data_IF_396438215211
#
_entry.id   IF_396438215211
#
_cell.length_a   1.000
_cell.length_b   1.000
_cell.length_c   1.000
_cell.angle_alpha   90.00
_cell.angle_beta   90.00
_cell.angle_gamma   90.00
#
_symmetry.space_group_name_H-M   'P 1'
#
loop_
_entity.id
_entity.type
_entity.pdbx_description
1 polymer ?
#
# COMPACT_ATOMS: atom_id res chain seq x y z
N UNK A 1 11.23 20.37 -3.61
CA UNK A 1 11.44 18.46 -3.83
C UNK A 1 11.65 18.26 -5.54
N UNK A 2 10.11 18.06 -5.45
CA UNK A 2 10.35 17.41 -7.01
C UNK A 2 11.09 18.29 -8.19
N UNK A 3 11.09 19.82 -8.14
CA UNK A 3 12.37 20.27 -8.64
C UNK A 3 13.86 20.32 -8.50
N UNK A 4 14.22 19.81 -6.94
CA UNK A 4 15.33 19.60 -6.58
C UNK A 4 15.84 18.18 -6.52
N UNK A 5 15.15 17.15 -6.83
CA UNK A 5 14.96 15.72 -7.07
C UNK A 5 14.41 15.35 -8.60
N UNK A 6 14.20 15.73 -9.96
CA UNK A 6 13.71 15.58 -10.46
C UNK A 6 13.29 13.85 -11.05
N UNK A 7 14.51 12.95 -11.02
CA UNK A 7 14.69 11.79 -10.60
C UNK A 7 13.80 10.85 -9.77
N UNK A 8 13.44 11.63 -8.45
CA UNK A 8 12.80 10.97 -7.62
C UNK A 8 11.40 10.97 -7.82
N UNK A 9 11.24 9.42 -8.24
CA UNK A 9 9.56 9.24 -8.29
C UNK A 9 9.19 8.13 -7.31
N UNK A 10 7.93 8.77 -6.54
CA UNK A 10 7.21 7.88 -5.51
C UNK A 10 6.98 6.45 -6.85
N UNK A 11 6.85 5.29 -6.53
CA UNK A 11 6.33 4.05 -7.02
C UNK A 11 5.20 3.25 -6.31
N UNK A 12 5.33 3.27 -4.72
CA UNK A 12 4.22 3.03 -4.13
C UNK A 12 3.42 4.13 -2.87
N UNK A 13 2.44 4.27 -2.94
CA UNK A 13 1.67 4.70 -1.93
C UNK A 13 0.88 4.33 -0.83
N UNK A 14 1.01 4.43 0.30
CA UNK A 14 0.32 3.33 1.66
C UNK A 14 -0.54 4.45 1.94
N UNK A 15 -1.78 4.14 1.95
CA UNK A 15 -2.74 5.40 2.44
C UNK A 15 -3.83 4.01 3.15
N UNK A 16 -4.07 4.92 4.37
CA UNK A 16 -5.61 4.45 5.51
C UNK A 16 -6.92 4.67 4.11
N UNK A 17 -7.89 3.47 4.95
CA UNK A 17 -9.33 3.93 4.06
C UNK A 17 -10.10 5.44 3.98
N UNK A 18 -9.53 6.03 4.62
CA UNK A 18 -9.83 7.48 4.29
C UNK A 18 -9.77 8.53 3.26
N UNK A 19 -8.75 8.05 2.71
CA UNK A 19 -7.98 8.33 1.26
C UNK A 19 -8.78 7.58 0.09
N UNK A 20 -9.59 6.61 0.61
CA UNK A 20 -10.31 5.76 -0.30
C UNK A 20 -11.58 7.11 -1.45
N UNK A 21 -11.02 7.71 -2.25
CA UNK A 21 -11.78 8.54 -2.92
C UNK A 21 -10.94 8.81 -4.16
N UNK A 22 -11.99 8.71 -5.11
CA UNK A 22 -11.16 8.78 -6.85
C UNK A 22 -9.89 10.09 -6.81
N UNK A 23 -9.92 11.12 -6.56
CA UNK A 23 -9.14 11.79 -6.95
C UNK A 23 -7.74 11.72 -6.19
N UNK A 24 -7.70 10.77 -5.41
CA UNK A 24 -6.53 10.48 -4.84
C UNK A 24 -6.10 9.00 -5.87
N UNK A 25 -7.38 8.29 -6.28
CA UNK A 25 -6.36 7.45 -7.46
C UNK A 25 -5.93 8.16 -8.90
N UNK A 26 -6.99 9.83 -8.98
CA UNK A 26 -6.43 9.57 -10.42
C UNK A 26 -5.15 10.43 -10.27
N UNK A 27 -4.51 11.13 -8.86
CA UNK A 27 -3.46 11.43 -8.63
C UNK A 27 -2.23 11.12 -8.43
N UNK A 28 -2.37 9.33 -8.08
CA UNK A 28 -1.14 8.74 -7.85
C UNK A 28 -1.65 7.88 -9.34
N UNK A 29 -2.28 7.36 -10.40
CA UNK A 29 -2.23 7.10 -11.91
C UNK A 29 -1.26 7.79 -12.80
N UNK A 30 -1.33 9.30 -12.62
CA UNK A 30 -1.07 10.26 -13.19
C UNK A 30 0.66 10.55 -12.97
N UNK A 31 0.81 10.27 -11.89
CA UNK A 31 2.25 10.32 -10.94
C UNK A 31 2.52 8.67 -10.90
N UNK A 32 2.36 7.41 -11.92
CA UNK A 32 3.09 6.81 -12.17
C UNK A 32 2.65 5.75 -11.07
N UNK A 33 2.64 6.13 -9.72
CA UNK A 33 1.91 5.81 -7.92
C UNK A 33 1.39 5.01 -8.23
N UNK A 34 1.97 3.56 -7.50
CA UNK A 34 0.58 2.83 -7.50
C UNK A 34 -0.07 2.73 -5.66
N UNK A 35 -1.23 2.30 -6.12
CA UNK A 35 -2.41 2.68 -4.82
C UNK A 35 -1.93 1.51 -4.16
N UNK A 36 -2.45 1.85 -2.81
CA UNK A 36 -2.07 0.66 -1.46
C UNK A 36 -3.06 1.43 -0.58
N UNK A 37 -4.19 1.59 -0.95
CA UNK A 37 -5.28 2.23 -0.25
C UNK A 37 -6.43 1.26 0.25
N UNK A 38 -6.51 0.93 1.63
CA UNK A 38 -7.51 -0.09 2.06
C UNK A 38 -9.12 0.69 1.49
N UNK A 39 -10.26 -0.30 0.98
CA UNK A 39 -11.28 0.41 0.42
C UNK A 39 -12.36 0.72 1.93
N UNK A 40 -12.97 1.91 2.06
CA UNK A 40 -13.93 1.92 2.97
C UNK A 40 -15.20 1.64 2.70
N UNK A 41 -15.46 0.44 3.68
CA UNK A 41 -16.57 -0.22 3.56
C UNK A 41 -18.30 0.60 3.81
N UNK A 42 -18.10 2.21 4.61
CA UNK A 42 -19.19 2.72 4.25
C UNK A 42 -19.61 3.44 3.02
N UNK A 43 -18.47 3.54 1.97
CA UNK A 43 -18.73 3.98 0.56
C UNK A 43 -18.54 3.00 -0.41
N UNK A 44 -19.69 2.26 -0.53
CA UNK A 44 -19.57 1.60 -1.79
C UNK A 44 -20.03 2.62 -3.16
N UNK A 45 -18.60 3.20 -3.49
CA UNK A 45 -18.91 3.53 -4.53
C UNK A 45 -19.57 3.47 -6.22
N UNK A 46 -19.71 4.42 -7.07
CA UNK A 46 -20.40 3.36 -8.17
C UNK A 46 -19.14 2.97 -9.02
N UNK A 47 -19.23 1.60 -9.31
CA UNK A 47 -18.17 0.99 -9.85
C UNK A 47 -18.61 1.27 -11.14
N UNK A 48 -17.41 2.15 -12.17
CA UNK A 48 -17.54 2.20 -13.57
C UNK A 48 -16.93 1.40 -14.77
N UNK A 49 -17.54 -0.07 -14.05
CA UNK A 49 -16.89 -0.93 -15.25
C UNK A 49 -17.87 -2.17 -15.93
N UNK A 50 -17.42 -1.59 -17.77
CA UNK A 50 -18.86 -2.02 -18.49
C UNK A 50 -18.87 -3.40 -18.67
N UNK A 51 -19.94 -4.47 -18.73
CA UNK A 51 -19.66 -5.49 -19.20
C UNK A 51 -20.20 -6.44 -18.35
N UNK A 52 -20.57 -7.76 -18.72
CA UNK A 52 -21.37 -8.75 -17.64
C UNK A 52 -20.15 -9.23 -16.62
N UNK A 53 -19.58 -8.72 -16.02
CA UNK A 53 -18.00 -8.87 -14.89
C UNK A 53 -18.92 -8.98 -13.70
N UNK A 54 -18.88 -9.84 -13.24
CA UNK A 54 -19.46 -9.60 -11.58
C UNK A 54 -17.97 -9.68 -10.91
N UNK A 55 -17.59 -8.84 -9.57
CA UNK A 55 -16.57 -9.20 -9.25
C UNK A 55 -16.63 -9.22 -7.84
N UNK A 56 -15.82 -9.41 -6.68
CA UNK A 56 -15.80 -9.80 -5.54
C UNK A 56 -15.59 -8.02 -4.85
N UNK A 57 -15.56 -8.04 -3.14
CA UNK A 57 -15.25 -6.86 -2.39
C UNK A 57 -13.87 -6.13 -2.82
N UNK A 58 -13.18 -7.17 -3.56
CA UNK A 58 -11.65 -6.83 -3.24
C UNK A 58 -11.09 -6.13 -5.09
N UNK A 59 -12.36 -6.38 -5.78
CA UNK A 59 -12.14 -6.21 -7.24
C UNK A 59 -11.53 -7.12 -7.97
N UNK A 60 -11.43 -8.52 -7.33
CA UNK A 60 -11.44 -9.70 -8.23
C UNK A 60 -12.12 -10.33 -8.87
N UNK A 61 -12.13 -10.70 -10.14
CA UNK A 61 -13.10 -10.88 -11.55
C UNK A 61 -13.32 -12.48 -10.71
N UNK A 62 -15.11 -13.05 -10.65
CA UNK A 62 -15.54 -14.36 -9.93
C UNK A 62 -15.99 -15.08 -11.71
N UNK A 63 -15.92 -16.35 -11.84
CA UNK A 63 -16.21 -16.77 -12.55
C UNK A 63 -17.09 -17.25 -12.94
N UNK A 64 -18.03 -18.00 -14.83
CA UNK A 64 -19.31 -18.69 -14.43
C UNK A 64 -20.04 -19.26 -13.28
N UNK A 65 -19.09 -20.49 -12.85
CA UNK A 65 -18.60 -21.62 -11.85
C UNK A 65 -18.46 -20.58 -10.55
N UNK A 66 -18.65 -19.28 -9.96
CA UNK A 66 -19.23 -18.53 -8.58
C UNK A 66 -17.64 -18.74 -7.86
N UNK A 67 -16.81 -18.81 -9.08
CA UNK A 67 -14.83 -18.71 -8.21
C UNK A 67 -14.20 -17.72 -8.29
N UNK A 68 -14.10 -17.32 -7.45
CA UNK A 68 -12.43 -16.05 -7.66
C UNK A 68 -11.60 -16.22 -8.88
N UNK A 69 -11.30 -15.72 -9.50
CA UNK A 69 -9.78 -15.52 -10.42
C UNK A 69 -8.46 -15.46 -9.73
N UNK A 70 -7.84 -16.16 -10.50
CA UNK A 70 -6.27 -15.94 -10.04
C UNK A 70 -5.10 -15.01 -10.76
N UNK A 71 -5.23 -14.11 -9.94
CA UNK A 71 -4.11 -13.13 -10.73
C UNK A 71 -3.11 -14.10 -11.51
N UNK A 72 -2.76 -13.25 -13.13
CA UNK A 72 -1.38 -13.75 -13.73
C UNK A 72 -0.59 -12.38 -13.56
N UNK A 73 -1.23 -11.72 -13.31
CA UNK A 73 -0.09 -10.16 -13.53
C UNK A 73 -0.46 -9.12 -14.38
N UNK A 74 -0.06 -7.85 -14.11
CA UNK A 74 -0.65 -6.73 -14.59
C UNK A 74 0.84 -7.21 -16.19
N UNK A 75 -0.16 -6.46 -17.43
CA UNK A 75 0.47 -6.30 -18.46
C UNK A 75 0.74 -4.68 -18.87
N UNK A 76 1.87 -4.25 -18.91
CA UNK A 76 2.28 -3.03 -19.07
C UNK A 76 2.02 -2.73 -20.51
N UNK A 77 2.36 -3.14 -21.76
CA UNK A 77 1.83 -3.19 -22.72
C UNK A 77 0.83 -2.55 -23.38
N UNK A 78 -0.58 -3.70 -22.61
CA UNK A 78 -1.78 -3.14 -23.15
C UNK A 78 -2.63 -2.65 -21.92
N UNK A 79 -1.92 -2.29 -20.81
CA UNK A 79 -1.92 -1.87 -19.76
C UNK A 79 -3.60 -2.43 -18.93
N UNK A 80 -3.84 -3.55 -18.89
CA UNK A 80 -4.61 -4.89 -18.20
C UNK A 80 -4.15 -5.92 -17.58
N UNK A 81 -4.90 -5.92 -16.50
CA UNK A 81 -4.47 -7.09 -15.32
C UNK A 81 -5.37 -8.41 -15.98
N UNK A 82 -4.57 -9.49 -16.19
CA UNK A 82 -4.95 -10.95 -16.52
C UNK A 82 -5.29 -11.96 -15.61
N UNK A 83 -6.40 -12.19 -15.67
CA UNK A 83 -6.96 -12.88 -14.43
C UNK A 83 -7.35 -14.80 -15.48
N UNK A 84 -6.75 -15.43 -14.58
CA UNK A 84 -6.75 -17.21 -15.01
C UNK A 84 -7.98 -17.89 -14.03
N UNK A 85 -8.85 -18.57 -15.03
CA UNK A 85 -9.15 -20.31 -13.97
C UNK A 85 -8.34 -20.73 -12.75
N UNK A 86 -8.61 -20.79 -11.26
CA UNK A 86 -8.02 -21.22 -10.27
C UNK A 86 -7.14 -22.75 -11.11
N UNK A 87 -8.07 -23.43 -12.12
CA UNK A 87 -7.78 -24.64 -12.65
C UNK A 87 -6.45 -24.90 -13.00
N UNK A 88 -5.65 -23.64 -13.61
CA UNK A 88 -5.06 -23.77 -14.20
C UNK A 88 -3.38 -23.85 -13.45
N UNK A 89 -3.73 -23.59 -12.00
CA UNK A 89 -2.96 -23.80 -10.71
C UNK A 89 -2.62 -24.96 -10.34
N UNK A 90 -4.24 -25.69 -10.34
CA UNK A 90 -4.21 -26.96 -9.39
C UNK A 90 -6.12 -27.31 -10.22
N UNK A 91 -5.66 -28.62 -11.10
CA UNK A 91 -6.82 -28.59 -11.22
C UNK A 91 -8.52 -29.01 -10.46
N UNK A 92 -7.97 -29.69 -8.96
CA UNK A 92 -8.96 -29.72 -8.12
C UNK A 92 -9.36 -28.51 -7.56
N UNK A 93 -9.35 -27.23 -7.92
CA UNK A 93 -9.92 -25.81 -7.24
C UNK A 93 -10.70 -25.49 -8.62
N UNK A 94 -11.39 -26.22 -9.87
CA UNK A 94 -12.53 -25.97 -10.38
C UNK A 94 -13.07 -26.98 -10.91
N UNK A 95 -14.15 -27.91 -10.61
CA UNK A 95 -14.29 -29.03 -10.71
C UNK A 95 -15.19 -28.62 -12.17
N UNK A 96 -15.84 -27.60 -12.33
CA UNK A 96 -16.88 -27.43 -13.60
C UNK A 96 -16.00 -26.49 -14.61
N UNK A 97 -14.68 -27.17 -14.74
CA UNK A 97 -13.72 -26.37 -15.91
C UNK A 97 -14.08 -26.65 -17.18
N UNK A 98 -14.88 -27.64 -17.99
CA UNK A 98 -15.25 -27.91 -19.27
C UNK A 98 -16.57 -27.01 -19.33
N UNK A 99 -17.57 -26.61 -18.30
CA UNK A 99 -18.45 -25.77 -18.55
C UNK A 99 -17.61 -24.18 -18.59
N UNK A 100 -16.68 -23.50 -18.03
CA UNK A 100 -15.87 -22.63 -17.87
C UNK A 100 -15.38 -22.52 -19.80
N UNK A 101 -14.44 -23.04 -19.88
CA UNK A 101 -13.13 -23.06 -20.47
C UNK A 101 -13.72 -24.15 -21.50
N UNK A 102 -14.09 -24.88 -22.70
CA UNK A 102 -13.26 -25.87 -24.11
C UNK A 102 -12.09 -25.99 -23.82
N UNK A 103 -11.00 -24.89 -23.86
CA UNK A 103 -9.41 -25.04 -23.90
C UNK A 103 -8.60 -25.80 -22.56
N UNK A 104 -7.34 -26.10 -22.81
CA UNK A 104 -6.87 -26.46 -21.67
C UNK A 104 -6.33 -25.72 -21.13
N UNK A 105 -6.06 -24.08 -21.76
CA UNK A 105 -5.34 -22.64 -21.45
C UNK A 105 -6.56 -22.24 -20.26
N UNK A 106 -7.89 -22.47 -19.99
CA UNK A 106 -8.94 -22.57 -19.26
C UNK A 106 -9.23 -21.12 -19.64
N UNK A 107 -10.04 -20.32 -18.83
CA UNK A 107 -10.86 -19.05 -18.98
C UNK A 107 -10.11 -18.26 -18.18
N UNK A 108 -9.98 -16.89 -18.87
CA UNK A 108 -9.16 -15.77 -18.67
C UNK A 108 -9.98 -14.39 -19.10
N UNK A 109 -9.84 -14.00 -17.91
CA UNK A 109 -10.48 -12.39 -17.80
C UNK A 109 -9.07 -11.39 -17.84
N UNK A 110 -9.97 -10.40 -18.50
CA UNK A 110 -9.07 -9.19 -18.70
C UNK A 110 -9.33 -7.58 -17.78
N UNK A 111 -9.06 -7.37 -16.73
CA UNK A 111 -9.38 -5.92 -16.65
C UNK A 111 -8.46 -5.17 -16.69
N UNK A 112 -9.05 -3.68 -16.64
CA UNK A 112 -8.02 -2.52 -17.00
C UNK A 112 -8.56 -1.58 -16.09
N UNK A 113 -7.40 -1.23 -15.56
CA UNK A 113 -7.31 -0.05 -14.44
C UNK A 113 -8.04 1.04 -15.03
N UNK A 114 -8.20 1.80 -16.01
CA UNK A 114 -9.39 2.68 -16.50
C UNK A 114 -10.42 2.28 -16.95
N UNK A 115 -10.83 0.93 -16.25
CA UNK A 115 -12.24 0.71 -15.77
C UNK A 115 -12.76 1.33 -14.42
N UNK A 116 -12.04 1.06 -13.57
CA UNK A 116 -11.67 1.76 -12.14
C UNK A 116 -11.15 1.55 -11.30
N UNK A 117 -10.13 2.31 -11.34
CA UNK A 117 -8.67 2.70 -10.80
C UNK A 117 -8.76 2.63 -9.10
N UNK A 118 -9.66 2.61 -8.46
CA UNK A 118 -10.10 2.08 -6.94
C UNK A 118 -10.29 0.78 -6.83
N UNK A 119 -10.65 -0.27 -7.87
CA UNK A 119 -10.96 -1.51 -7.97
C UNK A 119 -9.96 -2.41 -8.74
N UNK A 120 -9.27 -1.60 -10.30
CA UNK A 120 -8.55 -2.57 -10.76
C UNK A 120 -7.38 -1.97 -10.41
N UNK A 121 -6.67 -1.90 -9.06
CA UNK A 121 -4.76 -2.00 -8.91
C UNK A 121 -4.18 -2.81 -9.65
N UNK A 122 -3.15 -2.74 -10.46
CA UNK A 122 -1.89 -3.49 -10.55
C UNK A 122 -1.56 -4.59 -9.99
N UNK A 123 -1.03 -4.65 -8.60
CA UNK A 123 -1.03 -5.04 -7.36
C UNK A 123 -2.44 -5.67 -7.16
N UNK A 124 -3.11 -6.76 -7.17
CA UNK A 124 -4.68 -6.66 -6.62
C UNK A 124 -4.54 -6.60 -4.84
N UNK A 125 -5.63 -6.25 -4.66
CA UNK A 125 -6.21 -6.20 -3.43
C UNK A 125 -6.30 -7.33 -2.59
N UNK A 126 -5.67 -7.68 -1.27
CA UNK A 126 -6.65 -9.21 -0.67
C UNK A 126 -5.15 -10.12 -1.13
N UNK A 127 -4.42 -9.68 -1.88
CA UNK A 127 -3.22 -10.83 -2.36
C UNK A 127 -2.47 -10.55 -1.04
N UNK A 128 -1.42 -11.76 -1.53
CA UNK A 128 -0.08 -12.14 -0.54
C UNK A 128 1.10 -10.78 -0.68
N UNK A 129 1.25 -10.35 -1.83
CA UNK A 129 1.86 -9.42 -2.39
C UNK A 129 1.33 -8.04 -1.54
N UNK A 130 0.09 -7.75 -2.12
CA UNK A 130 -0.68 -6.22 -1.38
C UNK A 130 -0.18 -5.82 0.10
N UNK A 131 -0.76 -7.53 0.65
CA UNK A 131 -0.69 -7.72 2.09
C UNK A 131 0.63 -7.09 2.92
N UNK A 132 1.54 -8.43 2.45
CA UNK A 132 3.04 -7.54 2.59
C UNK A 132 3.50 -6.25 2.48
N UNK A 133 3.06 -5.16 1.25
CA UNK A 133 3.22 -4.14 1.05
C UNK A 133 2.60 -3.06 2.07
N UNK A 134 1.61 -3.44 2.06
CA UNK A 134 -0.09 -2.84 2.83
C UNK A 134 0.41 -2.71 4.65
N UNK A 135 1.10 -4.15 5.02
CA UNK A 135 1.98 -4.30 6.90
C UNK A 135 2.72 -2.87 6.83
N UNK A 136 3.46 -2.55 5.67
CA UNK A 136 4.07 -1.34 6.14
C UNK A 136 3.93 -0.20 7.03
N UNK A 137 2.96 -0.22 6.56
CA UNK A 137 1.69 1.05 7.27
C UNK A 137 1.93 1.49 8.43
N UNK A 138 2.29 0.69 9.26
CA UNK A 138 2.38 0.39 11.00
C UNK A 138 4.12 1.00 10.86
N UNK A 139 4.59 1.27 10.32
CA UNK A 139 5.83 2.09 10.74
C UNK A 139 5.73 3.62 10.55
N UNK A 140 4.63 4.23 9.94
CA UNK A 140 4.30 5.46 10.13
C UNK A 140 3.79 6.00 11.36
N UNK A 141 2.51 4.78 11.62
CA UNK A 141 1.80 5.10 13.41
C UNK A 141 3.20 4.74 14.39
N UNK A 142 4.36 3.94 14.53
CA UNK A 142 5.53 4.26 15.01
C UNK A 142 6.16 5.50 14.81
N UNK A 143 6.32 6.35 14.15
CA UNK A 143 7.13 7.11 13.59
C UNK A 143 6.13 8.14 14.40
N UNK A 144 4.49 8.43 14.06
CA UNK A 144 3.85 9.50 15.05
C UNK A 144 4.23 9.31 16.15
N UNK A 145 3.43 7.64 16.58
CA UNK A 145 3.75 7.59 18.49
C UNK A 145 5.33 7.91 19.04
N UNK A 146 6.63 7.93 18.40
CA UNK A 146 7.89 8.75 18.67
C UNK A 146 7.47 10.24 18.82
N UNK A 147 7.48 10.56 17.61
CA UNK A 147 6.66 12.51 17.51
C UNK A 147 5.85 12.54 18.91
N UNK A 148 4.82 12.09 18.66
CA UNK A 148 3.74 12.87 19.41
C UNK A 148 3.84 12.57 21.08
N UNK A 149 4.36 11.44 21.39
CA UNK A 149 3.97 10.62 22.46
C UNK A 149 5.49 10.80 23.51
N UNK A 150 6.46 9.91 22.43
CA UNK A 150 7.83 9.86 23.30
C UNK A 150 8.67 11.13 23.59
N UNK A 151 8.36 11.85 21.99
CA UNK A 151 9.31 13.40 22.36
C UNK A 151 8.05 14.35 23.10
N UNK A 152 7.01 13.85 23.51
CA UNK A 152 5.62 14.61 24.65
C UNK A 152 5.36 15.98 23.60
N UNK A 153 5.14 15.81 22.33
CA UNK A 153 5.10 16.75 21.57
C UNK A 153 3.36 17.44 22.29
N UNK A 154 2.61 16.43 22.24
CA UNK A 154 1.24 16.65 22.92
C UNK A 154 1.24 17.15 23.98
N UNK A 155 2.61 17.55 25.07
CA UNK A 155 2.26 17.75 26.24
C UNK A 155 2.99 19.33 26.05
N UNK A 156 3.64 19.97 24.88
CA UNK A 156 4.31 20.73 24.66
C UNK A 156 3.58 22.10 25.16
N UNK A 157 1.93 22.21 24.82
CA UNK A 157 1.11 23.13 24.97
C UNK A 157 1.27 24.63 24.09
N UNK A 158 1.99 24.28 23.24
CA UNK A 158 2.54 25.28 21.94
C UNK A 158 0.94 26.11 21.54
N UNK A 159 1.15 27.04 21.46
CA UNK A 159 -0.11 27.87 20.66
C UNK A 159 0.44 28.31 18.96
N UNK A 160 1.75 28.10 18.64
CA UNK A 160 2.08 28.83 17.72
C UNK A 160 2.47 27.62 16.57
N UNK A 161 1.87 27.64 15.71
CA UNK A 161 2.05 26.36 14.02
C UNK A 161 3.83 26.09 14.06
N UNK A 162 4.25 27.44 14.08
CA UNK A 162 5.99 27.59 14.30
C UNK A 162 6.35 26.77 14.85
N UNK A 163 5.77 26.74 16.22
CA UNK A 163 6.52 25.64 17.57
C UNK A 163 6.74 24.39 16.99
N UNK A 164 5.04 24.19 16.73
CA UNK A 164 4.87 22.62 16.72
C UNK A 164 5.33 22.13 15.63
N UNK A 165 5.97 23.34 14.44
CA UNK A 165 6.60 22.55 13.03
C UNK A 165 7.80 22.49 13.57
N UNK A 166 8.59 23.39 14.18
CA UNK A 166 9.92 22.94 14.70
C UNK A 166 10.16 21.58 15.38
N UNK A 167 9.42 21.97 16.62
CA UNK A 167 9.11 20.56 17.14
C UNK A 167 9.44 19.37 16.89
N UNK A 168 8.27 19.28 16.17
CA UNK A 168 8.08 17.82 15.35
C UNK A 168 9.69 17.71 14.52
N UNK A 169 10.15 18.30 14.07
CA UNK A 169 11.12 18.23 12.75
C UNK A 169 12.12 17.70 14.05
N UNK A 170 12.33 18.31 15.02
CA UNK A 170 13.61 17.92 16.00
C UNK A 170 13.27 15.95 16.11
N UNK A 171 12.26 16.79 16.43
CA UNK A 171 11.45 14.69 16.60
C UNK A 171 11.95 14.04 15.97
N UNK A 172 11.61 14.37 14.23
CA UNK A 172 12.02 12.87 13.37
C UNK A 172 13.64 13.37 12.99
N UNK A 173 14.35 14.62 13.23
CA UNK A 173 15.58 14.05 13.15
C UNK A 173 15.90 13.46 14.49
N UNK A 174 15.21 13.47 15.50
CA UNK A 174 16.39 12.65 16.60
C UNK A 174 15.96 10.97 16.27
N UNK A 175 14.45 10.91 15.50
CA UNK A 175 14.28 9.11 15.35
C UNK A 175 15.07 8.68 14.65
N UNK A 176 15.89 9.68 13.13
CA UNK A 176 16.66 9.15 12.42
C UNK A 176 17.97 9.08 12.93
N UNK A 177 18.92 10.04 13.86
CA UNK A 177 19.56 9.52 14.88
C UNK A 177 19.81 8.14 16.27
N UNK A 178 18.66 8.25 16.62
CA UNK A 178 18.28 6.73 17.09
C UNK A 178 18.46 5.68 16.29
N UNK A 179 18.26 5.55 15.11
CA UNK A 179 18.52 4.90 14.27
C UNK A 179 19.69 4.28 13.69
N UNK A 180 20.63 5.64 13.71
CA UNK A 180 21.82 6.01 13.23
C UNK A 180 22.85 4.94 14.09
N UNK A 181 22.30 5.46 15.39
CA UNK A 181 22.92 4.68 16.97
C UNK A 181 22.81 3.52 17.06
N UNK A 182 21.63 2.68 16.83
CA UNK A 182 21.47 1.54 16.64
C UNK A 182 22.31 0.62 16.05
N UNK A 183 22.35 1.08 14.34
CA UNK A 183 23.48 0.59 13.64
C UNK A 183 25.06 0.86 13.68
N UNK A 184 25.26 1.87 14.03
CA UNK A 184 26.39 2.59 14.04
C UNK A 184 27.20 1.95 15.25
N UNK A 185 26.46 1.87 16.36
CA UNK A 185 27.11 1.60 17.46
C UNK A 185 27.65 2.38 18.22
N UNK A 186 27.76 3.90 18.00
CA UNK A 186 28.85 4.43 18.20
C UNK A 186 29.21 5.10 19.45
N UNK A 187 30.83 4.56 20.17
CA UNK A 187 31.29 4.89 20.89
C UNK A 187 31.56 6.98 21.62
N UNK A 188 30.12 7.34 20.64
CA UNK A 188 30.56 8.73 20.63
C UNK A 188 30.04 9.41 21.99
N UNK A 189 29.15 8.67 22.84
CA UNK A 189 29.35 8.84 24.06
C UNK A 189 30.72 9.01 25.47
N UNK A 190 31.54 7.79 24.91
CA UNK A 190 32.35 7.75 25.18
C UNK A 190 33.70 9.13 24.54
N UNK A 191 33.33 9.50 23.33
CA UNK A 191 34.41 10.27 22.51
C UNK A 191 34.45 11.42 22.86
N UNK A 192 33.30 11.80 23.38
CA UNK A 192 32.30 13.20 23.97
C UNK A 192 32.63 13.41 25.71
N UNK A 193 32.94 12.03 26.37
CA UNK A 193 33.53 12.51 27.64
C UNK A 193 31.97 11.79 28.62
N UNK A 194 30.93 11.69 27.68
CA UNK A 194 29.78 11.36 28.47
C UNK A 194 29.62 9.98 29.15
N UNK A 195 29.51 8.67 30.15
CA UNK A 195 29.43 8.04 30.38
C UNK A 195 27.98 7.29 30.37
N UNK A 196 28.07 6.06 29.39
CA UNK A 196 27.14 5.40 29.04
C UNK A 196 26.49 5.08 30.73
N UNK A 197 25.55 5.89 30.74
CA UNK A 197 24.29 4.95 31.76
C UNK A 197 23.85 3.56 32.02
N UNK A 198 24.79 3.15 32.40
CA UNK A 198 23.82 1.65 32.52
C UNK A 198 22.63 1.31 32.44
N UNK A 199 21.95 0.70 32.16
CA UNK A 199 20.66 0.11 32.39
C UNK A 199 20.52 -0.59 33.73
N UNK A 200 19.87 0.09 34.81
CA UNK A 200 19.55 -1.09 36.10
C UNK A 200 18.92 -1.78 35.07
N UNK A 201 19.16 -3.30 35.98
CA UNK A 201 18.36 -4.69 35.54
C UNK A 201 17.28 -4.39 36.24
#
# INVERSE_FOLDING_TARGET
>A
MLNLYPEFKFSKALLDSAHDVYDIYRLLWANQTEAFINLNGRYKGHSTYSGPLTVNDNGVPICIVNLPMLNWGFNNNRCRIKWRCPHYKDKSQCPKQQVCSPRKYGRVIYTKPNWDLRLFTSTPRGSKPWKNIYARRTTVERTFKRILVDHKIENARCRSKKRWFWQATLAAVNQHLDAQVVILKPSILSDIGLLTISKAT
#
